data_IF_811530097241
#
_entry.id   IF_811530097241
#
_cell.length_a   1.000
_cell.length_b   1.000
_cell.length_c   1.000
_cell.angle_alpha   90.00
_cell.angle_beta   90.00
_cell.angle_gamma   90.00
#
_symmetry.space_group_name_H-M   'P 1'
#
loop_
_entity.id
_entity.type
_entity.pdbx_description
1 polymer ?
#
# COMPACT_ATOMS: atom_id res chain seq x y z
N UNK A 1 -44.50 -3.68 7.68
CA UNK A 1 -43.12 -2.80 7.94
C UNK A 1 -42.62 -3.14 7.15
N UNK A 2 -42.30 -3.55 6.02
CA UNK A 2 -40.91 -3.75 5.39
C UNK A 2 -39.44 -3.33 5.64
N UNK A 3 -38.30 -3.93 6.08
CA UNK A 3 -37.56 -3.29 6.62
C UNK A 3 -36.59 -3.86 5.17
N UNK A 4 -36.62 -2.67 4.73
CA UNK A 4 -35.26 -2.61 3.66
C UNK A 4 -34.08 -2.78 3.76
N UNK A 5 -33.43 -4.06 3.77
CA UNK A 5 -31.88 -4.29 3.88
C UNK A 5 -31.24 -3.43 2.97
N UNK A 6 -30.47 -2.30 2.93
CA UNK A 6 -29.77 -2.09 2.49
C UNK A 6 -28.52 -2.91 1.31
N UNK A 7 -28.76 -2.99 0.25
CA UNK A 7 -27.29 -3.43 -0.07
C UNK A 7 -26.59 -3.47 0.22
N UNK A 8 -25.14 -4.10 0.72
CA UNK A 8 -23.93 -3.63 0.78
C UNK A 8 -23.46 -2.64 -0.45
N UNK A 9 -22.65 -1.60 0.03
CA UNK A 9 -22.01 -0.53 -1.01
C UNK A 9 -21.27 -1.71 -1.72
N UNK A 10 -21.51 -1.79 -2.81
CA UNK A 10 -19.82 -2.36 -3.73
C UNK A 10 -18.89 -1.48 -3.96
N UNK A 11 -17.86 -2.32 -3.27
CA UNK A 11 -16.51 -1.39 -3.07
C UNK A 11 -15.93 -1.35 -4.58
N UNK A 12 -15.91 0.11 -5.33
CA UNK A 12 -15.73 0.51 -6.23
C UNK A 12 -14.49 -0.07 -6.52
N UNK A 13 -14.52 -1.21 -7.95
CA UNK A 13 -13.30 -1.97 -8.59
C UNK A 13 -12.18 -0.51 -8.86
N UNK A 14 -10.95 -0.88 -7.99
CA UNK A 14 -9.98 0.39 -8.37
C UNK A 14 -9.32 0.10 -9.85
N UNK A 15 -9.15 1.69 -10.39
CA UNK A 15 -8.49 1.23 -11.58
C UNK A 15 -7.51 0.53 -11.84
N UNK A 16 -7.33 -0.37 -12.78
CA UNK A 16 -6.17 -1.32 -12.89
C UNK A 16 -5.17 -1.49 -13.93
N UNK A 17 -4.22 -1.99 -14.05
CA UNK A 17 -3.37 -1.80 -15.49
C UNK A 17 -2.78 -3.38 -15.04
N UNK A 18 -2.28 -3.66 -16.07
CA UNK A 18 -1.80 -5.23 -16.41
C UNK A 18 -0.17 -5.04 -16.84
N UNK A 19 0.54 -5.95 -16.14
CA UNK A 19 1.81 -5.99 -16.68
C UNK A 19 2.95 -7.41 -15.83
N UNK A 20 2.88 -7.35 -17.19
CA UNK A 20 3.47 -9.39 -17.55
C UNK A 20 1.93 -9.72 -17.33
N UNK A 21 2.20 -10.80 -16.62
CA UNK A 21 1.18 -11.82 -16.45
C UNK A 21 -0.06 -11.22 -15.09
N UNK A 22 0.42 -10.15 -14.83
CA UNK A 22 -0.50 -9.83 -13.35
C UNK A 22 -0.86 -8.76 -13.71
N UNK A 23 -2.34 -8.54 -12.81
CA UNK A 23 -3.16 -7.15 -12.35
C UNK A 23 -2.92 -6.84 -11.53
N UNK A 24 -2.37 -5.07 -11.06
CA UNK A 24 -2.67 -4.15 -10.33
C UNK A 24 -3.44 -3.48 -10.12
N UNK A 25 -4.13 -2.89 -9.03
CA UNK A 25 -4.30 -1.17 -8.77
C UNK A 25 -3.34 -0.33 -9.42
N UNK A 26 -4.26 0.49 -9.83
CA UNK A 26 -3.42 1.52 -10.93
C UNK A 26 -2.89 2.71 -9.32
N UNK A 27 -3.75 2.70 -8.15
CA UNK A 27 -3.86 3.50 -7.39
C UNK A 27 -3.53 3.16 -6.17
N UNK A 28 -2.96 3.72 -5.09
CA UNK A 28 -2.62 3.44 -3.64
C UNK A 28 -4.15 3.30 -2.97
N UNK A 29 -4.51 2.04 -2.54
CA UNK A 29 -5.47 1.76 -1.51
C UNK A 29 -6.06 2.82 -0.59
N UNK A 30 -7.14 2.94 -0.64
CA UNK A 30 -7.97 4.23 0.50
C UNK A 30 -8.98 3.91 0.81
N UNK A 31 -9.31 2.13 1.21
CA UNK A 31 -10.47 1.86 2.00
C UNK A 31 -10.35 2.16 3.68
N UNK A 32 -11.40 2.73 3.66
CA UNK A 32 -11.84 2.43 5.15
C UNK A 32 -13.03 1.32 5.98
N UNK A 33 -13.21 0.35 5.00
CA UNK A 33 -13.31 -0.93 5.29
C UNK A 33 -13.06 -1.84 4.66
N UNK A 34 -13.00 -3.27 5.40
CA UNK A 34 -13.07 -4.29 4.90
C UNK A 34 -13.38 -4.55 3.97
N UNK A 35 -13.56 -5.97 3.13
CA UNK A 35 -14.56 -6.51 1.96
C UNK A 35 -15.49 -6.92 2.51
N UNK A 36 -15.63 -7.38 3.75
CA UNK A 36 -17.18 -7.40 4.70
C UNK A 36 -18.07 -6.64 4.86
N UNK A 37 -17.63 -5.08 4.86
CA UNK A 37 -18.19 -4.03 5.36
C UNK A 37 -17.60 -3.57 6.53
N UNK A 38 -17.09 -4.40 7.63
CA UNK A 38 -16.38 -3.87 8.76
C UNK A 38 -15.15 -2.84 8.51
N UNK A 39 -15.46 -1.54 9.52
CA UNK A 39 -14.56 -0.86 9.72
C UNK A 39 -13.52 -0.90 10.03
N UNK A 40 -12.51 -0.33 9.63
CA UNK A 40 -11.20 -0.11 10.13
C UNK A 40 -11.11 1.02 10.84
N UNK A 41 -10.27 0.98 12.32
CA UNK A 41 -10.24 2.26 12.63
C UNK A 41 -9.28 3.38 11.86
N UNK A 42 -9.61 4.30 12.11
CA UNK A 42 -8.51 5.70 11.76
C UNK A 42 -7.95 5.16 13.51
N UNK A 43 -7.02 5.49 13.36
CA UNK A 43 -5.85 6.12 14.42
C UNK A 43 -4.83 7.16 14.04
N UNK A 44 -4.73 8.21 14.92
CA UNK A 44 -4.08 9.51 14.64
C UNK A 44 -3.94 9.65 15.80
N UNK A 45 -4.04 9.28 17.00
CA UNK A 45 -2.72 9.39 18.37
C UNK A 45 -1.58 8.35 17.98
N UNK A 46 -0.30 8.78 18.41
CA UNK A 46 0.57 8.27 18.37
C UNK A 46 0.70 6.86 18.82
N UNK A 47 0.20 6.97 20.42
CA UNK A 47 0.39 6.20 21.41
C UNK A 47 -1.08 5.36 21.30
N UNK A 48 -1.89 5.33 20.83
CA UNK A 48 -2.92 4.12 19.97
C UNK A 48 -2.57 3.66 19.27
N UNK A 49 -1.92 4.45 17.89
CA UNK A 49 -1.19 3.63 16.68
C UNK A 49 -0.09 2.68 17.27
N UNK A 50 0.55 3.10 18.06
CA UNK A 50 1.80 1.99 18.59
C UNK A 50 1.01 0.88 19.37
N UNK A 51 -0.12 0.71 20.31
CA UNK A 51 -1.24 -0.20 20.85
C UNK A 51 -1.55 -1.01 20.07
N UNK A 52 -2.41 -0.29 18.87
CA UNK A 52 -2.69 -1.10 18.06
C UNK A 52 -1.79 -2.23 17.24
N UNK A 53 -0.74 -1.25 17.32
CA UNK A 53 0.42 -2.74 16.37
C UNK A 53 0.95 -3.41 17.05
N UNK A 54 0.97 -3.39 17.91
CA UNK A 54 1.72 -4.50 19.13
C UNK A 54 0.31 -5.45 19.26
N UNK A 55 -0.65 -4.94 19.76
CA UNK A 55 -1.52 -5.86 19.72
C UNK A 55 -2.13 -6.84 18.55
N UNK A 56 -1.63 -6.13 17.32
CA UNK A 56 -2.36 -7.12 16.21
C UNK A 56 -3.80 -6.17 15.17
N UNK A 57 -4.36 -5.22 16.15
CA UNK A 57 -5.33 -4.51 15.48
C UNK A 57 -5.04 -3.96 14.37
N UNK A 58 -5.82 -4.06 13.10
CA UNK A 58 -6.02 -3.37 11.95
C UNK A 58 -6.20 -1.58 12.32
N UNK A 59 -5.23 -0.40 12.07
CA UNK A 59 -5.40 0.58 11.76
C UNK A 59 -5.25 0.85 10.44
N UNK A 60 -5.68 2.32 10.02
CA UNK A 60 -5.52 3.11 8.89
C UNK A 60 -5.50 4.42 9.50
N UNK A 61 -4.54 5.48 8.82
CA UNK A 61 -4.67 6.85 8.43
C UNK A 61 -3.72 7.42 7.36
N UNK A 62 -4.40 8.82 7.42
CA UNK A 62 -3.80 9.13 6.60
C UNK A 62 -2.21 9.98 6.56
N UNK A 63 -1.36 10.44 5.66
CA UNK A 63 0.14 10.63 6.68
C UNK A 63 -0.35 12.22 6.68
N UNK A 64 0.37 12.21 7.79
CA UNK A 64 0.57 14.05 8.25
C UNK A 64 -1.10 14.09 9.33
N UNK A 65 -1.73 13.01 9.27
CA UNK A 65 -3.45 13.38 9.89
C UNK A 65 -4.18 14.67 9.27
N UNK A 66 -3.96 14.91 7.94
CA UNK A 66 -4.36 16.09 7.08
C UNK A 66 -4.38 15.10 5.69
N UNK A 67 -5.50 15.96 4.78
CA UNK A 67 -5.83 15.88 3.78
C UNK A 67 -4.33 15.47 2.94
N UNK A 68 -4.38 14.83 1.89
CA UNK A 68 -3.41 13.85 1.74
C UNK A 68 -3.31 14.17 0.56
N UNK A 69 -2.24 14.53 -0.24
CA UNK A 69 -2.14 14.18 -2.62
C UNK A 69 -2.90 13.39 -2.85
N UNK A 70 -4.03 13.75 -3.80
CA UNK A 70 -4.37 12.62 -5.02
C UNK A 70 -4.00 11.76 -5.21
N UNK A 71 -4.15 10.50 -4.86
CA UNK A 71 -3.81 9.41 -5.27
C UNK A 71 -2.66 8.62 -3.93
N UNK A 72 -1.78 9.15 -3.33
CA UNK A 72 -1.24 9.09 -2.17
C UNK A 72 -2.30 7.90 -1.31
N UNK A 73 -3.19 7.72 -1.17
CA UNK A 73 -4.21 6.99 -0.58
C UNK A 73 -4.28 7.17 1.10
N UNK A 74 -4.03 5.66 1.84
CA UNK A 74 -3.86 6.01 3.19
C UNK A 74 -3.17 4.85 3.49
N UNK A 75 -2.46 4.70 4.87
CA UNK A 75 -1.48 4.21 5.34
C UNK A 75 -2.60 2.98 6.19
N UNK A 76 -1.66 1.98 6.05
CA UNK A 76 -2.37 0.74 7.06
C UNK A 76 -1.13 -0.08 7.71
N UNK A 77 -1.42 0.02 8.81
CA UNK A 77 -0.49 -0.96 9.20
C UNK A 77 -0.65 -3.02 9.63
N UNK A 78 0.56 -3.37 9.58
CA UNK A 78 0.35 -4.89 9.51
C UNK A 78 -0.93 -6.24 9.30
N UNK A 79 -1.42 -5.36 10.52
CA UNK A 79 -2.23 -6.21 10.82
C UNK A 79 -4.01 -5.84 10.37
N UNK A 80 -4.01 -4.96 9.46
CA UNK A 80 -5.16 -4.67 8.33
C UNK A 80 -4.70 -4.91 6.94
N UNK A 81 -3.58 -5.64 6.95
CA UNK A 81 -2.84 -5.84 5.80
C UNK A 81 -3.13 -7.40 5.19
N UNK A 82 -3.08 -7.93 6.34
CA UNK A 82 -3.22 -9.48 7.22
C UNK A 82 -4.15 -9.81 7.71
N UNK A 83 -5.90 -9.19 7.95
CA UNK A 83 -6.45 -9.28 8.42
C UNK A 83 -7.67 -10.18 7.39
N UNK A 84 -8.10 -11.47 8.40
CA UNK A 84 -8.85 -12.54 7.26
C UNK A 84 -10.26 -11.92 6.33
N UNK A 85 -10.79 -10.68 7.01
CA UNK A 85 -11.87 -10.25 6.72
C UNK A 85 -11.24 -9.20 5.19
N UNK A 86 -10.15 -8.97 4.83
CA UNK A 86 -9.79 -8.97 3.38
C UNK A 86 -9.88 -7.35 3.53
N UNK A 87 -8.85 -6.76 3.19
CA UNK A 87 -8.69 -5.32 3.04
C UNK A 87 -8.40 -4.83 1.20
N UNK A 88 -8.06 -5.35 0.25
CA UNK A 88 -8.41 -5.27 -1.10
C UNK A 88 -9.63 -5.73 -1.82
N UNK A 89 -9.84 -4.69 -2.43
CA UNK A 89 -11.52 -5.67 -3.05
C UNK A 89 -12.01 -6.93 -3.29
N UNK A 90 -12.84 -6.85 -3.96
CA UNK A 90 -13.29 -8.37 -4.14
C UNK A 90 -12.35 -8.37 -5.80
N UNK A 91 -11.85 -9.65 -6.02
CA UNK A 91 -10.88 -10.36 -7.29
C UNK A 91 -9.50 -9.82 -6.84
N UNK A 92 -9.41 -8.92 -5.92
CA UNK A 92 -7.64 -9.00 -5.49
C UNK A 92 -7.32 -9.35 -4.18
N UNK A 93 -5.90 -8.87 -3.69
CA UNK A 93 -5.63 -9.40 -2.75
C UNK A 93 -4.17 -8.60 -2.16
N UNK A 94 -3.72 -8.48 -1.41
CA UNK A 94 -2.35 -7.60 -1.20
C UNK A 94 -1.70 -8.89 -1.65
N UNK A 95 -0.53 -7.77 -2.34
CA UNK A 95 0.82 -8.54 -3.16
C UNK A 95 1.56 -9.25 -1.80
N UNK A 96 1.91 -10.50 -1.82
CA UNK A 96 3.11 -11.40 -1.58
C UNK A 96 4.65 -10.76 -2.06
N UNK A 97 5.39 -11.30 -1.65
CA UNK A 97 7.02 -11.13 -2.02
C UNK A 97 7.16 -11.51 -3.39
N UNK A 98 6.70 -12.60 -3.65
CA UNK A 98 6.63 -13.38 -5.10
C UNK A 98 5.96 -12.13 -6.12
N UNK A 99 4.74 -11.84 -6.14
CA UNK A 99 4.46 -11.00 -7.03
C UNK A 99 5.25 -9.86 -7.47
N UNK A 100 5.63 -9.50 -6.20
CA UNK A 100 6.70 -7.38 -6.34
C UNK A 100 7.65 -7.93 -7.11
N UNK A 101 8.62 -9.46 -6.89
CA UNK A 101 9.48 -10.43 -7.70
C UNK A 101 9.17 -10.26 -9.03
N UNK A 102 7.88 -10.95 -9.46
CA UNK A 102 7.22 -11.32 -10.86
C UNK A 102 7.14 -9.57 -11.39
N UNK A 103 6.69 -8.93 -10.91
CA UNK A 103 6.60 -7.44 -10.98
C UNK A 103 7.77 -6.95 -11.41
N UNK A 104 8.46 -7.10 -10.93
CA UNK A 104 10.49 -6.49 -11.61
C UNK A 104 11.11 -6.95 -12.51
N UNK A 105 10.62 -8.38 -12.31
CA UNK A 105 11.39 -9.02 -13.52
C UNK A 105 10.59 -8.78 -14.58
N UNK A 106 8.95 -8.35 -15.09
CA UNK A 106 8.08 -8.57 -16.33
C UNK A 106 8.65 -6.70 -16.51
N UNK A 107 9.49 -6.16 -15.40
CA UNK A 107 9.28 -4.73 -16.05
C UNK A 107 11.29 -4.44 -16.47
N UNK A 108 11.82 -5.31 -16.56
CA UNK A 108 13.48 -5.40 -16.67
C UNK A 108 14.20 -5.41 -15.89
N UNK A 109 13.63 -5.03 -14.54
CA UNK A 109 14.59 -5.66 -13.40
C UNK A 109 15.27 -4.07 -12.87
N UNK A 110 15.85 -3.92 -11.65
CA UNK A 110 16.46 -3.31 -11.30
C UNK A 110 16.05 -1.47 -11.23
N UNK A 111 16.67 -0.67 -12.12
CA UNK A 111 16.59 0.44 -12.17
C UNK A 111 15.46 0.41 -13.16
N UNK A 112 15.41 0.21 -14.49
CA UNK A 112 14.49 0.01 -15.13
C UNK A 112 13.46 -0.25 -14.47
N UNK A 113 12.95 -1.43 -14.00
CA UNK A 113 11.12 -1.46 -13.41
C UNK A 113 10.95 -0.50 -12.44
N UNK A 114 12.03 0.26 -11.48
CA UNK A 114 12.13 1.50 -10.38
C UNK A 114 11.27 2.53 -11.22
N UNK A 115 12.21 3.05 -12.57
CA UNK A 115 11.66 4.43 -13.45
C UNK A 115 9.82 4.18 -13.62
N UNK A 116 9.84 2.97 -14.07
CA UNK A 116 8.47 2.14 -15.05
C UNK A 116 7.62 2.25 -13.83
N UNK A 117 7.77 2.03 -12.65
CA UNK A 117 6.95 1.84 -11.55
C UNK A 117 6.35 3.37 -10.71
N UNK A 118 7.82 4.14 -10.85
CA UNK A 118 7.11 5.84 -10.38
C UNK A 118 6.43 6.61 -11.34
N UNK A 119 5.39 7.07 -10.87
CA UNK A 119 4.68 8.41 -11.57
C UNK A 119 5.32 9.10 -12.48
N UNK A 120 5.53 9.34 -13.10
CA UNK A 120 5.74 10.91 -13.97
C UNK A 120 5.47 11.91 -13.55
N UNK A 121 4.92 12.65 -12.17
CA UNK A 121 4.42 13.44 -11.18
C UNK A 121 4.59 12.81 -10.26
N UNK A 122 4.59 14.08 -9.41
CA UNK A 122 4.53 13.74 -7.95
C UNK A 122 5.34 13.42 -7.21
N UNK A 123 7.16 12.93 -7.77
CA UNK A 123 8.29 13.04 -7.19
C UNK A 123 8.91 14.74 -7.06
N UNK A 124 10.15 14.72 -6.62
CA UNK A 124 11.18 15.49 -6.42
C UNK A 124 11.49 15.76 -7.69
N UNK A 125 11.29 17.11 -7.90
CA UNK A 125 12.50 17.71 -9.47
C UNK A 125 13.69 16.70 -9.79
N UNK A 126 13.43 16.69 -10.72
CA UNK A 126 14.60 15.60 -11.91
C UNK A 126 14.22 13.92 -11.50
N UNK A 127 13.62 13.59 -10.46
CA UNK A 127 13.24 12.36 -10.52
C UNK A 127 12.41 11.34 -10.27
N UNK A 128 11.35 12.43 -11.18
CA UNK A 128 10.27 11.58 -11.77
C UNK A 128 10.60 10.41 -12.61
N UNK A 129 9.46 9.65 -12.39
CA UNK A 129 9.79 8.04 -13.03
C UNK A 129 8.78 8.28 -14.70
N UNK A 130 9.28 7.33 -15.40
CA UNK A 130 8.41 7.51 -16.74
C UNK A 130 6.67 7.02 -16.96
N UNK A 131 6.64 6.19 -15.67
CA UNK A 131 5.06 5.91 -15.47
C UNK A 131 4.91 4.27 -16.50
N UNK A 132 5.91 4.08 -17.18
CA UNK A 132 5.38 3.15 -18.48
C UNK A 132 4.71 2.10 -17.88
N UNK A 133 4.86 1.75 -16.94
CA UNK A 133 4.08 0.23 -16.35
C UNK A 133 2.43 0.81 -16.31
N UNK A 134 2.04 1.88 -16.15
CA UNK A 134 0.86 2.18 -15.21
C UNK A 134 0.82 2.39 -14.19
N UNK A 135 1.74 2.05 -13.03
CA UNK A 135 1.62 1.63 -11.76
C UNK A 135 1.52 2.82 -11.41
N UNK A 136 1.94 3.63 -11.82
CA UNK A 136 1.50 5.24 -11.21
C UNK A 136 2.42 5.43 -9.23
N UNK A 137 3.24 4.86 -8.41
CA UNK A 137 3.85 4.83 -7.86
C UNK A 137 4.22 6.58 -7.45
N UNK A 138 3.60 6.77 -6.29
CA UNK A 138 3.49 8.10 -5.04
C UNK A 138 4.11 7.99 -4.38
N UNK A 139 5.04 8.65 -3.88
CA UNK A 139 6.35 8.89 -2.62
C UNK A 139 4.98 9.26 -1.55
N UNK A 140 4.47 8.79 -0.95
CA UNK A 140 3.53 8.84 0.03
C UNK A 140 4.20 8.61 1.67
N UNK A 141 5.02 7.87 1.91
CA UNK A 141 6.30 7.92 3.08
C UNK A 141 5.52 7.16 3.46
N UNK A 142 5.80 6.91 5.31
CA UNK A 142 5.28 5.53 6.07
C UNK A 142 5.17 6.68 7.24
N UNK A 143 4.53 5.77 8.22
CA UNK A 143 4.23 5.87 9.60
C UNK A 143 4.98 4.90 10.63
N UNK A 144 5.84 5.63 11.21
CA UNK A 144 6.50 4.52 12.42
C UNK A 144 5.46 3.84 13.32
N UNK A 145 6.45 3.00 13.79
CA UNK A 145 5.60 2.57 15.16
C UNK A 145 5.26 3.02 15.99
N UNK A 146 6.16 4.29 16.38
CA UNK A 146 5.66 5.25 17.30
C UNK A 146 4.88 6.51 17.13
N UNK A 147 4.53 6.01 15.83
CA UNK A 147 3.18 7.05 15.25
C UNK A 147 4.17 7.93 14.52
N UNK A 148 4.94 8.64 13.99
CA UNK A 148 5.73 9.68 13.62
C UNK A 148 5.48 9.42 11.81
N UNK A 149 5.75 10.24 11.23
CA UNK A 149 5.19 10.54 9.87
C UNK A 149 7.10 10.75 9.26
N UNK A 150 7.37 9.89 8.23
CA UNK A 150 8.57 9.85 7.61
C UNK A 150 8.52 9.56 5.94
N UNK A 151 9.96 10.97 5.21
CA UNK A 151 9.75 10.49 3.68
C UNK A 151 8.77 10.52 2.95
N UNK A 152 7.23 11.44 3.33
CA UNK A 152 6.55 11.69 2.19
C UNK A 152 7.10 12.82 1.60
N UNK A 153 6.86 12.40 0.26
CA UNK A 153 7.63 13.19 -1.04
C UNK A 153 8.86 13.02 -1.53
N UNK A 154 9.43 11.53 -0.61
CA UNK A 154 10.93 11.26 -0.72
C UNK A 154 10.61 9.61 -1.25
N UNK A 155 10.04 8.89 -0.66
CA UNK A 155 10.00 7.65 -1.00
C UNK A 155 8.37 6.73 -0.68
N UNK A 156 8.23 5.73 -2.09
CA UNK A 156 6.72 5.15 -1.65
C UNK A 156 6.84 4.20 -0.96
N UNK A 157 6.55 3.76 0.01
CA UNK A 157 6.45 2.11 0.75
C UNK A 157 5.20 1.55 0.31
N UNK A 158 5.77 0.32 0.51
CA UNK A 158 4.40 -0.62 -0.13
C UNK A 158 4.52 -1.71 0.93
N UNK A 159 3.09 -2.61 1.24
CA UNK A 159 3.48 -3.82 2.11
C UNK A 159 3.28 -4.66 1.26
N UNK A 160 4.13 -5.93 1.51
CA UNK A 160 3.85 -7.43 1.45
C UNK A 160 2.91 -8.39 2.33
N UNK A 161 2.37 -8.68 2.13
CA UNK A 161 1.35 -9.55 3.05
C UNK A 161 2.44 -10.53 3.66
N UNK A 162 3.87 -10.62 3.53
CA UNK A 162 4.44 -11.51 4.26
C UNK A 162 4.99 -11.72 5.50
N UNK A 163 5.31 -12.64 6.12
CA UNK A 163 6.10 -12.04 7.28
C UNK A 163 7.44 -13.13 7.47
N UNK A 164 8.51 -12.49 8.33
CA UNK A 164 9.49 -13.44 8.01
C UNK A 164 9.82 -14.33 9.25
N UNK A 165 10.62 -15.94 9.10
CA UNK A 165 10.38 -16.44 10.61
C UNK A 165 10.74 -15.76 11.35
N UNK A 166 11.59 -14.62 11.55
CA UNK A 166 11.92 -13.55 13.05
C UNK A 166 10.85 -12.88 13.27
N UNK A 167 9.48 -12.54 12.72
CA UNK A 167 8.55 -12.07 12.98
C UNK A 167 8.75 -10.60 12.21
N UNK A 168 9.98 -10.21 11.79
CA UNK A 168 9.64 -9.21 10.46
C UNK A 168 8.45 -9.15 9.96
N UNK A 169 8.29 -7.57 9.23
CA UNK A 169 7.29 -7.98 7.60
C UNK A 169 7.98 -7.57 6.65
N UNK A 170 7.49 -7.71 5.33
CA UNK A 170 8.31 -6.78 4.34
C UNK A 170 7.65 -6.34 3.42
N UNK A 171 8.46 -5.23 3.08
CA UNK A 171 7.89 -3.98 2.53
C UNK A 171 8.90 -3.60 1.29
N UNK A 172 8.59 -3.10 0.13
CA UNK A 172 9.19 -2.91 -0.91
C UNK A 172 8.90 -1.12 -1.30
N UNK A 173 10.30 -0.57 -1.30
CA UNK A 173 10.35 0.62 -1.45
C UNK A 173 10.98 1.18 -2.82
N UNK A 174 10.15 2.52 -3.47
CA UNK A 174 10.57 3.36 -4.52
C UNK A 174 11.15 4.84 -3.33
N UNK A 175 12.92 4.97 -4.15
CA UNK A 175 13.09 6.40 -3.51
C UNK A 175 12.85 7.30 -4.41
N UNK A 176 13.17 8.45 -4.47
CA UNK A 176 13.59 9.83 -5.18
C UNK A 176 14.98 10.10 -6.06
N UNK A 177 15.50 9.13 -6.08
CA UNK A 177 16.50 8.66 -7.17
C UNK A 177 16.18 7.85 -7.76
N UNK A 178 17.77 7.36 -8.48
CA UNK A 178 17.53 6.26 -9.64
C UNK A 178 18.16 4.73 -9.34
N UNK A 179 17.79 4.28 -7.72
CA UNK A 179 18.15 2.93 -7.09
C UNK A 179 17.06 2.67 -7.66
N UNK A 180 16.96 1.03 -7.52
CA UNK A 180 16.14 -0.44 -7.99
C UNK A 180 15.48 -0.21 -6.96
N UNK A 181 14.28 -0.90 -7.24
CA UNK A 181 12.70 -0.83 -6.31
C UNK A 181 13.60 -2.09 -5.63
N UNK A 182 13.83 -1.56 -4.24
CA UNK A 182 14.42 -2.18 -2.64
C UNK A 182 12.73 -3.32 -2.04
N UNK A 183 13.48 -4.18 -1.33
CA UNK A 183 13.31 -5.19 -0.52
C UNK A 183 13.49 -4.39 0.73
N UNK A 184 12.99 -4.26 1.97
CA UNK A 184 13.03 -4.03 3.25
C UNK A 184 12.79 -4.77 4.36
N UNK A 185 12.78 -5.24 5.57
CA UNK A 185 12.11 -5.71 6.27
C UNK A 185 12.11 -4.44 7.73
N UNK A 186 10.75 -4.49 8.14
CA UNK A 186 10.24 -4.08 9.15
C UNK A 186 9.33 -4.34 10.62
N UNK A 187 8.94 -3.12 11.17
CA UNK A 187 8.18 -3.97 12.49
C UNK A 187 7.01 -3.67 12.03
N UNK A 188 6.36 -4.82 12.63
CA UNK A 188 4.64 -4.86 12.51
C UNK A 188 3.88 -4.00 12.97
N UNK A 189 4.25 -2.54 13.11
CA UNK A 189 3.18 -1.31 13.96
C UNK A 189 3.59 -0.41 13.04
N UNK A 190 4.08 -0.50 11.84
CA UNK A 190 4.77 0.36 10.79
C UNK A 190 3.45 0.76 10.08
N UNK A 191 3.12 1.40 9.62
CA UNK A 191 2.20 2.49 8.51
C UNK A 191 2.56 2.25 6.75
N UNK A 192 2.19 2.05 6.65
CA UNK A 192 2.53 2.20 4.74
C UNK A 192 1.90 1.85 3.60
N UNK A 193 1.60 2.45 2.82
CA UNK A 193 0.63 2.00 1.19
C UNK A 193 0.45 0.85 1.06
N UNK A 194 -0.42 0.04 0.68
CA UNK A 194 -0.90 -0.85 -0.40
C UNK A 194 -1.01 -0.66 -1.72
N UNK A 195 -0.55 -1.49 -2.59
CA UNK A 195 -1.05 -1.70 -3.86
C UNK A 195 -2.18 -3.16 -3.85
N UNK A 196 -2.75 -3.62 -4.10
CA UNK A 196 -3.67 -4.46 -4.43
C UNK A 196 -3.24 -5.43 -6.07
N UNK A 197 -3.31 -6.89 -5.92
CA UNK A 197 -3.05 -7.69 -7.48
C UNK A 197 -3.90 -8.41 -7.02
N UNK A 198 -4.43 -8.41 -8.53
CA UNK A 198 -5.28 -10.14 -8.64
C UNK A 198 -4.27 -10.88 -9.06
N UNK A 199 -4.92 -12.44 -8.57
CA UNK A 199 -4.41 -13.88 -9.17
C UNK A 199 -4.06 -14.06 -10.34
N UNK A 200 -2.84 -14.45 -11.41
CA UNK A 200 -2.75 -14.79 -12.15
C UNK A 200 -3.26 -15.65 -12.91
#
# INVERSE_FOLDING_TARGET
MGLGIAAPATAETPGSVTIGAQRWSAENLAVTRFRNGDAIPEVSDAGAWAAAGRAGRPAWIRYGNTATPAGWGVLYNFAAVTDPRGLCPAGFRVPDNRDWRQLEAALGGGKTAAASLKAATGWPTGVAGSNRSGFGALPAGFRTQQGAFFLGRRVAYFWSRDREANGTTIAHMLFDDDRPLFRIEYDVAMGMSVRCVAPA
#
